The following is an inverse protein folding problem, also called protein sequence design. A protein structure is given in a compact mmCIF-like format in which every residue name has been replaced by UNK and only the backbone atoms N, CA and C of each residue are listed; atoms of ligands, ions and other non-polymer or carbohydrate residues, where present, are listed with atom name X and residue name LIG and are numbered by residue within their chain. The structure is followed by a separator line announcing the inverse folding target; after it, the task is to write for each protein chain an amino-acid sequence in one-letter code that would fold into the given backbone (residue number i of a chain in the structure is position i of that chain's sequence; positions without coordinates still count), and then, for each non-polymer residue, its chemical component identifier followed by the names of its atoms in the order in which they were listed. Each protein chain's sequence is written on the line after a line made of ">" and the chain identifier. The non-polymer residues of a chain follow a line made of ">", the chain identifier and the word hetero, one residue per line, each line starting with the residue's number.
data_IF_635033101999
#
_entry.id   IF_635033101999
#
_cell.length_a   1.000
_cell.length_b   1.000
_cell.length_c   1.000
_cell.angle_alpha   90.00
_cell.angle_beta   90.00
_cell.angle_gamma   90.00
#
_symmetry.space_group_name_H-M   'P 1'
#
loop_
_entity.id
_entity.type
_entity.pdbx_description
1 polymer ?
#
# COMPACT_ATOMS: atom_id res chain seq x y z
N UNK A 1 9.14 15.82 14.54
CA UNK A 1 10.04 14.94 15.52
C UNK A 1 10.08 13.74 14.12
N UNK A 2 10.95 14.01 13.32
CA UNK A 2 11.52 13.39 11.99
C UNK A 2 12.55 11.88 13.19
N UNK A 3 11.72 10.67 13.62
CA UNK A 3 12.41 9.99 13.99
C UNK A 3 13.04 9.61 12.72
N UNK A 4 14.55 9.43 12.93
CA UNK A 4 15.23 8.19 12.15
C UNK A 4 14.57 6.97 12.17
N UNK A 5 13.27 6.73 11.12
CA UNK A 5 12.96 5.40 10.75
C UNK A 5 13.98 4.19 10.61
N UNK A 6 14.36 3.45 12.12
CA UNK A 6 14.73 2.49 12.06
C UNK A 6 14.50 1.17 11.95
N UNK A 7 14.27 0.66 10.54
CA UNK A 7 13.39 -0.02 9.90
C UNK A 7 14.13 -1.58 10.89
N UNK A 8 12.42 -1.54 11.20
CA UNK A 8 12.20 -3.26 12.45
C UNK A 8 13.23 -4.25 11.23
N UNK A 9 13.04 -3.92 10.26
CA UNK A 9 13.80 -5.83 8.90
C UNK A 9 15.24 -5.45 9.12
N UNK A 10 15.47 -6.18 10.19
CA UNK A 10 16.54 -6.56 10.96
C UNK A 10 17.21 -7.87 10.18
N UNK A 11 18.53 -7.62 10.27
CA UNK A 11 19.25 -9.49 9.80
C UNK A 11 18.92 -10.34 11.06
N UNK A 12 18.43 -10.37 11.82
CA UNK A 12 18.04 -11.29 12.93
C UNK A 12 16.57 -11.63 12.22
N UNK A 13 15.54 -10.73 12.27
CA UNK A 13 14.45 -10.68 11.95
C UNK A 13 14.20 -11.53 10.24
N UNK A 14 14.87 -11.24 9.99
CA UNK A 14 14.86 -12.08 8.36
C UNK A 14 15.57 -13.44 8.63
N UNK A 15 16.50 -13.89 9.29
CA UNK A 15 16.49 -15.14 9.93
C UNK A 15 15.09 -16.10 10.43
N UNK A 16 14.72 -15.26 11.49
CA UNK A 16 13.48 -15.69 11.93
C UNK A 16 12.56 -15.99 11.23
N UNK A 17 12.28 -14.44 10.40
CA UNK A 17 11.12 -14.69 8.82
C UNK A 17 11.26 -16.21 8.08
N UNK A 18 12.94 -16.64 8.15
CA UNK A 18 12.96 -18.18 7.27
C UNK A 18 12.40 -19.25 8.45
N UNK A 19 12.57 -19.75 9.45
CA UNK A 19 11.83 -20.45 10.31
C UNK A 19 10.27 -20.56 10.67
N UNK A 20 9.70 -19.04 10.44
CA UNK A 20 8.44 -18.93 11.10
C UNK A 20 7.53 -18.83 9.66
N UNK A 21 8.07 -18.25 8.27
CA UNK A 21 6.99 -18.01 7.01
C UNK A 21 7.65 -19.01 6.02
N UNK A 22 7.08 -19.66 5.19
CA UNK A 22 6.57 -20.37 4.32
C UNK A 22 7.04 -19.60 3.02
N UNK A 23 8.35 -18.79 2.92
CA UNK A 23 8.62 -17.70 2.08
C UNK A 23 9.93 -17.78 1.44
N UNK A 24 10.69 -18.56 0.84
CA UNK A 24 11.86 -18.99 0.78
C UNK A 24 12.39 -18.17 -0.30
N UNK A 25 11.87 -17.36 -1.15
CA UNK A 25 12.05 -16.50 -2.05
C UNK A 25 12.47 -15.04 -1.49
N UNK A 26 12.30 -14.52 -0.26
CA UNK A 26 12.38 -13.58 1.02
C UNK A 26 13.78 -13.86 1.53
N UNK A 27 14.10 -15.29 1.95
CA UNK A 27 15.19 -15.47 2.67
C UNK A 27 16.70 -14.61 2.32
N UNK A 28 17.60 -14.51 3.41
CA UNK A 28 18.74 -14.10 2.98
C UNK A 28 19.38 -14.74 2.26
N UNK A 29 19.75 -14.11 0.94
CA UNK A 29 20.88 -14.80 0.66
C UNK A 29 22.73 -14.44 0.49
N UNK A 30 23.48 -15.00 0.84
CA UNK A 30 24.83 -14.62 0.80
C UNK A 30 25.25 -14.49 -0.66
N UNK A 31 25.40 -13.73 -1.24
CA UNK A 31 26.40 -13.41 -2.76
C UNK A 31 27.50 -12.24 -2.52
N UNK A 32 28.58 -12.67 -2.92
CA UNK A 32 30.07 -12.17 -2.77
C UNK A 32 30.22 -12.07 -1.63
N UNK A 33 30.49 -12.30 -0.81
CA UNK A 33 30.68 -11.91 0.78
C UNK A 33 29.54 -11.12 1.56
N UNK A 34 28.77 -10.61 0.54
CA UNK A 34 27.69 -9.66 1.16
C UNK A 34 26.48 -10.43 1.44
N UNK A 35 25.44 -9.89 2.91
CA UNK A 35 24.36 -10.40 3.06
C UNK A 35 23.31 -9.41 2.15
N UNK A 36 22.59 -10.36 1.71
CA UNK A 36 21.33 -9.45 0.55
C UNK A 36 20.52 -10.11 1.23
N UNK A 37 19.23 -8.84 1.51
CA UNK A 37 17.68 -9.06 1.98
C UNK A 37 17.15 -9.18 0.16
N UNK A 38 16.54 -10.19 0.08
CA UNK A 38 15.71 -9.64 -0.98
C UNK A 38 14.38 -8.97 -1.25
N UNK A 39 14.34 -8.59 -1.84
CA UNK A 39 13.13 -7.26 -2.23
C UNK A 39 11.37 -8.41 -2.06
N UNK A 40 10.38 -7.91 -1.34
CA UNK A 40 9.55 -8.76 -1.77
C UNK A 40 8.67 -8.20 -3.31
N UNK A 41 7.57 -9.01 -3.44
CA UNK A 41 7.29 -9.22 -4.81
C UNK A 41 6.28 -7.56 -4.99
N UNK A 42 5.56 -7.64 -3.74
CA UNK A 42 4.72 -6.37 -3.52
C UNK A 42 5.58 -5.05 -3.17
N UNK A 43 7.11 -5.34 -3.03
CA UNK A 43 7.75 -3.75 -2.70
C UNK A 43 7.99 -3.37 -4.21
N UNK A 44 7.58 -1.92 -4.32
CA UNK A 44 7.74 -0.75 -5.46
C UNK A 44 9.64 0.08 -5.40
N UNK A 45 10.18 0.14 -6.32
CA UNK A 45 11.44 0.91 -6.00
C UNK A 45 11.20 2.45 -5.94
N UNK A 46 11.72 3.18 -5.69
CA UNK A 46 12.08 4.34 -5.15
C UNK A 46 12.19 5.23 -6.78
N UNK A 47 12.47 4.78 -7.65
CA UNK A 47 11.75 5.38 -9.08
C UNK A 47 10.14 5.54 -9.39
N UNK A 48 9.87 4.25 -9.05
CA UNK A 48 8.48 3.89 -8.56
C UNK A 48 7.47 4.81 -8.27
N UNK A 49 7.70 4.99 -6.80
CA UNK A 49 7.05 5.27 -5.42
C UNK A 49 7.11 7.14 -6.22
N UNK A 50 8.24 7.95 -6.82
CA UNK A 50 8.13 9.11 -7.10
C UNK A 50 7.57 9.14 -8.50
N UNK A 51 7.40 8.22 -9.34
CA UNK A 51 6.10 8.32 -10.32
C UNK A 51 4.82 7.97 -9.44
N UNK A 52 4.18 7.69 -9.07
CA UNK A 52 3.15 7.45 -8.25
C UNK A 52 3.08 8.98 -7.57
N UNK A 53 3.49 9.37 -6.73
CA UNK A 53 3.90 11.00 -6.28
C UNK A 53 3.59 11.95 -7.29
N UNK A 54 4.24 11.73 -8.26
CA UNK A 54 4.22 12.77 -9.70
C UNK A 54 2.40 12.73 -10.14
N UNK A 55 1.90 11.33 -10.21
CA UNK A 55 1.20 10.91 -10.49
C UNK A 55 -0.05 11.88 -9.55
N UNK A 56 -0.11 11.54 -8.27
CA UNK A 56 -1.19 12.17 -7.36
C UNK A 56 -1.08 13.56 -7.77
N UNK A 57 0.29 14.37 -7.56
CA UNK A 57 0.24 15.64 -8.01
C UNK A 57 -0.61 16.19 -9.07
N UNK A 58 -0.41 15.54 -10.21
CA UNK A 58 -1.37 15.79 -11.62
C UNK A 58 -2.58 15.64 -11.66
N UNK A 59 -2.94 14.66 -10.21
CA UNK A 59 -4.42 14.48 -10.70
C UNK A 59 -5.82 15.20 -10.37
N UNK A 60 -6.36 15.52 -11.14
CA UNK A 60 -7.44 16.54 -11.02
C UNK A 60 -8.70 15.31 -10.64
N UNK A 61 -9.62 15.97 -9.62
CA UNK A 61 -10.81 15.18 -9.10
C UNK A 61 -11.75 16.35 -9.35
N UNK A 62 -12.67 15.89 -9.54
CA UNK A 62 -14.24 16.83 -9.56
C UNK A 62 -14.34 17.70 -8.58
N UNK A 63 -15.00 18.81 -8.18
CA UNK A 63 -15.26 19.28 -7.21
C UNK A 63 -15.62 18.77 -6.59
N UNK A 64 -15.37 19.42 -5.10
CA UNK A 64 -16.25 18.23 -3.92
C UNK A 64 -16.14 16.55 -3.90
N UNK A 65 -14.89 16.25 -4.62
CA UNK A 65 -14.76 14.78 -4.45
C UNK A 65 -13.88 14.35 -3.73
N UNK A 66 -12.46 15.15 -3.69
CA UNK A 66 -11.73 15.11 -2.43
C UNK A 66 -11.02 16.61 -2.39
N UNK A 67 -10.48 16.55 -1.63
CA UNK A 67 -9.78 17.64 -1.47
C UNK A 67 -8.40 17.81 -2.25
N UNK A 68 -7.37 18.72 -2.44
CA UNK A 68 -6.51 19.49 -3.11
C UNK A 68 -5.51 18.63 -3.11
N UNK A 69 -5.42 17.15 -3.36
CA UNK A 69 -4.36 16.47 -3.55
C UNK A 69 -3.01 17.11 -3.77
N UNK A 70 -2.86 17.68 -4.71
CA UNK A 70 -1.60 18.16 -5.12
C UNK A 70 -0.52 18.81 -3.89
N UNK A 71 -1.83 19.78 -3.36
CA UNK A 71 -0.77 20.33 -1.85
C UNK A 71 -0.47 19.23 -0.76
N UNK A 72 -0.46 17.84 -1.36
CA UNK A 72 -0.68 17.08 -0.08
C UNK A 72 1.01 16.43 -0.74
N UNK A 73 1.11 16.41 -1.63
CA UNK A 73 2.48 15.90 -2.42
C UNK A 73 3.66 16.69 -2.38
N UNK A 74 4.51 16.19 -1.40
CA UNK A 74 6.16 16.78 -1.49
C UNK A 74 7.19 16.26 -2.60
N UNK A 75 7.04 16.59 -3.93
CA UNK A 75 8.62 16.13 -5.08
C UNK A 75 9.78 16.55 -4.28
N UNK A 76 10.12 17.60 -3.73
CA UNK A 76 11.26 17.80 -3.65
C UNK A 76 11.83 16.92 -2.08
N UNK A 77 11.17 16.81 -1.15
CA UNK A 77 11.39 15.84 0.00
C UNK A 77 10.84 14.06 -0.12
N UNK A 78 9.99 14.17 -1.42
CA UNK A 78 9.63 12.51 -1.75
C UNK A 78 8.98 12.15 -0.46
N UNK A 79 7.82 13.27 0.14
CA UNK A 79 6.92 13.10 1.00
C UNK A 79 5.60 13.54 0.68
N UNK A 80 4.46 12.89 1.36
CA UNK A 80 3.18 12.75 1.40
C UNK A 80 2.80 13.19 2.40
N UNK A 81 1.88 14.37 2.74
CA UNK A 81 1.35 14.80 4.39
C UNK A 81 0.10 15.74 4.15
N UNK A 82 -0.59 15.80 5.10
CA UNK A 82 -1.81 16.45 5.15
C UNK A 82 -3.00 16.30 4.67
N UNK A 83 -2.96 14.71 4.14
CA UNK A 83 -4.19 14.02 4.45
C UNK A 83 -5.29 14.20 4.84
N UNK A 84 -6.97 14.88 4.54
CA UNK A 84 -7.75 14.53 5.59
C UNK A 84 -7.89 12.98 5.91
N UNK A 85 -9.03 12.49 6.38
CA UNK A 85 -9.75 11.26 5.95
C UNK A 85 -10.37 10.90 5.03
N UNK A 86 -11.51 11.83 4.53
CA UNK A 86 -11.83 11.63 3.71
C UNK A 86 -11.02 11.49 2.27
N UNK A 87 -10.02 12.15 1.85
CA UNK A 87 -9.03 12.00 1.45
C UNK A 87 -8.53 10.41 1.15
N UNK A 88 -7.63 9.90 2.51
CA UNK A 88 -7.21 8.65 2.75
C UNK A 88 -8.71 7.75 2.44
N UNK A 89 -9.93 7.50 2.87
CA UNK A 89 -10.80 6.83 2.52
C UNK A 89 -11.04 7.00 0.67
N UNK A 90 -11.13 7.80 0.44
CA UNK A 90 -11.02 7.90 -1.16
C UNK A 90 -9.63 7.38 -2.08
N UNK A 91 -8.66 7.73 -1.34
CA UNK A 91 -7.85 6.73 -2.14
C UNK A 91 -7.73 5.58 -1.74
N UNK A 92 -7.97 4.86 -0.78
CA UNK A 92 -7.76 3.47 -0.51
C UNK A 92 -8.49 2.79 -1.04
N UNK A 93 -10.05 3.37 -1.46
CA UNK A 93 -11.48 2.82 -2.45
C UNK A 93 -11.37 2.79 -3.50
N UNK A 94 -10.22 3.99 -4.24
CA UNK A 94 -10.53 4.20 -5.64
C UNK A 94 -9.53 4.61 -6.37
N UNK A 95 -8.18 4.89 -5.62
CA UNK A 95 -6.94 5.10 -6.43
C UNK A 95 -5.74 4.44 -5.91
N UNK A 96 -5.72 3.62 -4.68
CA UNK A 96 -4.76 2.85 -4.74
C UNK A 96 -5.01 1.61 -6.12
N UNK A 97 -5.79 0.96 -5.97
CA UNK A 97 -5.86 0.01 -7.54
C UNK A 97 -5.43 0.60 -8.79
N UNK A 98 -5.76 1.76 -9.28
CA UNK A 98 -5.31 2.64 -9.93
C UNK A 98 -3.91 2.68 -10.09
N UNK A 99 -2.85 3.53 -8.99
CA UNK A 99 -1.91 4.02 -8.87
C UNK A 99 -1.04 2.49 -9.37
N UNK A 100 -1.58 1.47 -8.70
CA UNK A 100 -0.61 0.12 -8.65
C UNK A 100 -1.16 -0.84 -9.48
N UNK A 101 -1.27 -0.48 -10.76
CA UNK A 101 -1.88 -1.26 -11.88
C UNK A 101 -0.91 -2.02 -12.36
N UNK A 102 -0.03 -1.10 -12.89
CA UNK A 102 0.97 -1.38 -13.56
C UNK A 102 2.58 -1.74 -13.12
N UNK A 103 2.42 -1.34 -11.64
CA UNK A 103 3.72 -1.28 -11.03
C UNK A 103 3.78 -2.98 -10.04
N UNK A 104 2.86 -3.65 -9.93
CA UNK A 104 2.77 -4.99 -8.92
C UNK A 104 2.90 -5.83 -9.95
N UNK A 105 2.73 -7.06 -9.51
CA UNK A 105 2.39 -8.26 -10.39
C UNK A 105 0.54 -8.88 -10.22
N UNK A 106 0.12 -8.77 -11.06
CA UNK A 106 -0.89 -9.23 -11.43
C UNK A 106 -1.66 -9.68 -10.03
N UNK A 107 -1.22 -11.27 -9.53
CA UNK A 107 -1.58 -11.45 -8.40
C UNK A 107 -1.73 -10.58 -7.51
N UNK A 108 -0.99 -9.52 -6.68
CA UNK A 108 -0.83 -8.80 -5.80
C UNK A 108 -1.67 -8.03 -6.44
N UNK A 109 -1.88 -7.25 -7.44
CA UNK A 109 -2.79 -6.46 -7.56
C UNK A 109 -3.90 -6.52 -7.88
N UNK A 110 -4.23 -7.81 -8.16
CA UNK A 110 -5.93 -8.78 -7.76
C UNK A 110 -6.54 -8.43 -6.40
N UNK A 111 -5.33 -9.27 -5.47
CA UNK A 111 -5.55 -8.54 -4.02
C UNK A 111 -5.62 -7.56 -3.68
N UNK A 112 -4.99 -6.49 -3.88
CA UNK A 112 -5.12 -5.45 -3.66
C UNK A 112 -6.50 -4.71 -4.05
N UNK A 113 -6.81 -4.53 -5.85
CA UNK A 113 -7.96 -4.00 -5.87
C UNK A 113 -9.16 -4.95 -4.90
N UNK A 114 -9.23 -6.13 -4.92
CA UNK A 114 -10.20 -6.84 -4.15
C UNK A 114 -10.47 -6.03 -2.59
N UNK A 115 -9.27 -5.32 -2.57
CA UNK A 115 -9.51 -5.10 -0.67
C UNK A 115 -9.76 -3.59 -0.77
N UNK A 116 -9.63 -2.94 -1.92
CA UNK A 116 -9.89 -1.56 -2.42
C UNK A 116 -11.24 -1.83 -2.41
N UNK A 117 -12.09 -2.69 -2.77
CA UNK A 117 -13.23 -3.04 -3.31
C UNK A 117 -14.17 -3.35 -2.42
N UNK A 118 -13.39 -3.44 -1.23
CA UNK A 118 -14.23 -4.59 0.31
C UNK A 118 -14.34 -3.03 0.87
N UNK A 119 -13.11 -2.33 1.06
CA UNK A 119 -13.75 -1.43 1.59
C UNK A 119 -14.96 -0.35 1.03
N UNK A 120 -14.86 -0.18 -0.37
CA UNK A 120 -15.57 0.47 -1.06
C UNK A 120 -17.10 0.25 -0.63
N UNK A 121 -17.18 -1.35 -0.77
CA UNK A 121 -18.22 -1.85 -0.42
C UNK A 121 -18.68 -1.80 1.27
N UNK A 122 -17.95 -1.38 2.36
CA UNK A 122 -18.22 -1.39 3.50
C UNK A 122 -18.40 0.12 3.99
N UNK A 123 -18.34 1.26 3.43
CA UNK A 123 -18.17 2.76 3.36
C UNK A 123 -19.62 2.92 2.24
N UNK A 124 -20.21 1.93 1.85
CA UNK A 124 -21.55 2.62 0.84
C UNK A 124 -22.51 2.66 1.84
N UNK A 125 -23.25 3.60 1.59
CA UNK A 125 -24.36 4.27 2.22
C UNK A 125 -25.64 2.84 2.21
N UNK A 126 -25.90 2.29 0.89
CA UNK A 126 -26.60 1.17 0.63
C UNK A 126 -26.20 0.19 0.80
N UNK A 127 -26.28 -0.91 1.86
CA UNK A 127 -25.51 -2.03 2.26
C UNK A 127 -26.56 -3.05 1.84
N UNK A 128 -26.03 -3.89 0.22
CA UNK A 128 -26.60 -4.96 -0.10
C UNK A 128 -26.26 -6.03 0.18
N UNK A 129 -27.56 -6.70 1.08
CA UNK A 129 -27.95 -7.87 2.22
C UNK A 129 -26.99 -9.09 1.43
N UNK A 130 -26.59 -9.69 -0.01
CA UNK A 130 -25.55 -10.32 -0.19
C UNK A 130 -24.25 -10.40 0.01
N UNK A 131 -23.89 -9.15 0.41
CA UNK A 131 -22.28 -8.58 1.00
C UNK A 131 -22.37 -8.74 2.27
N UNK A 132 -23.89 -9.01 3.26
CA UNK A 132 -22.74 -8.90 4.35
C UNK A 132 -22.86 -9.73 4.72
N UNK A 133 -22.84 -11.36 4.13
CA UNK A 133 -22.68 -13.22 4.84
C UNK A 133 -21.42 -13.00 4.80
N UNK A 134 -20.45 -11.95 4.36
CA UNK A 134 -19.03 -11.99 4.76
C UNK A 134 -18.72 -10.85 5.66
N UNK A 135 -19.57 -9.74 6.26
CA UNK A 135 -19.01 -9.19 7.02
C UNK A 135 -19.04 -9.74 8.71
N UNK A 136 -19.51 -10.59 8.92
CA UNK A 136 -19.88 -11.38 10.64
C UNK A 136 -18.28 -11.85 10.45
N UNK A 137 -17.53 -12.48 9.65
CA UNK A 137 -16.68 -13.68 9.62
C UNK A 137 -15.51 -13.09 10.14
N UNK A 138 -15.51 -11.60 11.37
CA UNK A 138 -14.56 -11.49 12.26
C UNK A 138 -15.22 -10.83 13.72
N UNK A 139 -15.45 -11.58 14.72
CA UNK A 139 -15.54 -11.42 15.84
C UNK A 139 -14.00 -10.95 16.63
N UNK A 140 -14.24 -9.18 16.51
CA UNK A 140 -12.85 -8.88 17.91
C UNK A 140 -13.58 -9.66 18.56
N UNK A 141 -12.57 -11.17 18.84
CA UNK A 141 -12.33 -11.24 20.54
C UNK A 141 -10.59 -11.24 20.88
#
# INVERSE_FOLDING_TARGET
>A
MDEDVKTKDNLNFRKDLACICKRKELEITTENNGVIKPKASYAISNKQQSDVRKWLQKLKLPDGYASNISKCVDLDDDKLFGFKSHDCHMLVERLISVAFRHLLPNSVWESVTKFCHFFRDNCSTVVQVQHMKYRWMYPFE
#
